data_IF_525855923523
#
_entry.id   IF_525855923523
#
_cell.length_a   1.000
_cell.length_b   1.000
_cell.length_c   1.000
_cell.angle_alpha   90.00
_cell.angle_beta   90.00
_cell.angle_gamma   90.00
#
_symmetry.space_group_name_H-M   'P 1'
#
loop_
_entity.id
_entity.type
_entity.pdbx_description
1 polymer ?
#
# COMPACT_ATOMS: atom_id res chain seq x y z
N UNK A 1 -9.24 31.84 -15.74
CA UNK A 1 -8.58 30.58 -16.07
C UNK A 1 -7.34 30.60 -15.98
N UNK A 2 -6.23 29.78 -15.78
CA UNK A 2 -4.88 29.97 -15.19
C UNK A 2 -3.74 29.73 -16.47
N UNK A 3 -3.68 30.34 -17.21
CA UNK A 3 -2.42 30.34 -18.31
C UNK A 3 -1.58 29.79 -17.99
N UNK A 4 -1.99 28.13 -17.99
CA UNK A 4 -0.47 27.24 -18.22
C UNK A 4 0.71 27.50 -18.76
N UNK A 5 0.92 27.68 -19.82
CA UNK A 5 2.06 27.77 -20.29
C UNK A 5 2.75 29.08 -19.97
N UNK A 6 2.13 29.83 -19.44
CA UNK A 6 3.22 31.21 -19.35
C UNK A 6 3.20 31.07 -17.45
N UNK A 7 2.47 30.40 -16.67
CA UNK A 7 3.20 29.66 -15.10
C UNK A 7 4.05 29.13 -15.41
N UNK A 8 3.99 27.78 -16.63
CA UNK A 8 5.00 26.41 -16.06
C UNK A 8 6.42 27.29 -17.24
N UNK A 9 6.77 28.38 -17.61
CA UNK A 9 7.93 29.24 -17.69
C UNK A 9 8.30 29.88 -16.47
N UNK A 10 7.32 30.27 -15.24
CA UNK A 10 7.80 30.64 -14.51
C UNK A 10 8.40 29.95 -13.49
N UNK A 11 8.52 29.04 -13.46
CA UNK A 11 9.35 27.26 -12.65
C UNK A 11 10.33 27.52 -13.44
N UNK A 12 11.72 27.26 -12.30
CA UNK A 12 13.38 27.35 -12.85
C UNK A 12 13.54 26.26 -12.43
N UNK A 13 14.92 25.87 -13.16
CA UNK A 13 16.07 24.97 -12.50
C UNK A 13 16.42 25.30 -11.36
N UNK A 14 16.63 24.71 -10.53
CA UNK A 14 17.26 25.08 -8.87
C UNK A 14 18.89 24.35 -9.12
N UNK A 15 19.77 25.31 -9.17
CA UNK A 15 21.13 25.42 -8.97
C UNK A 15 21.46 25.30 -7.64
N UNK A 16 22.02 23.87 -7.27
CA UNK A 16 22.74 22.82 -6.02
C UNK A 16 23.53 24.04 -5.26
N UNK A 17 24.50 24.44 -6.38
CA UNK A 17 25.98 25.32 -5.48
C UNK A 17 25.51 26.25 -5.26
N UNK A 18 24.54 26.92 -5.84
CA UNK A 18 23.85 28.34 -5.77
C UNK A 18 23.27 28.56 -4.17
N UNK A 19 22.78 27.57 -4.32
CA UNK A 19 21.39 27.33 -2.91
C UNK A 19 22.93 26.84 -1.85
N UNK A 20 23.65 25.97 -2.00
CA UNK A 20 24.63 26.04 -0.60
C UNK A 20 25.48 27.27 -0.45
N UNK A 21 26.16 27.65 -1.44
CA UNK A 21 26.62 28.68 -1.11
C UNK A 21 25.45 30.11 -0.46
N UNK A 22 24.50 29.82 -0.19
CA UNK A 22 23.52 30.93 0.53
C UNK A 22 23.07 30.32 1.91
N UNK A 23 22.88 29.21 2.07
CA UNK A 23 21.87 28.64 3.07
C UNK A 23 22.67 27.04 3.85
N UNK A 24 24.23 27.47 3.46
CA UNK A 24 25.20 26.13 4.05
C UNK A 24 24.66 24.92 3.17
N UNK A 25 25.20 24.09 3.93
CA UNK A 25 25.53 22.35 3.65
C UNK A 25 23.90 22.36 3.54
N UNK A 26 23.29 21.51 2.61
CA UNK A 26 21.81 20.81 2.56
C UNK A 26 21.86 19.98 2.51
N UNK A 27 20.83 19.01 3.15
CA UNK A 27 20.53 17.52 3.15
C UNK A 27 21.04 16.85 2.64
N UNK A 28 20.86 15.63 2.40
CA UNK A 28 21.36 14.96 0.83
C UNK A 28 19.73 14.49 0.02
N UNK A 29 18.97 14.04 0.78
CA UNK A 29 17.70 13.88 0.99
C UNK A 29 16.85 15.46 -0.47
N UNK A 30 17.59 16.67 0.29
CA UNK A 30 17.04 17.91 -0.49
C UNK A 30 17.88 17.75 -1.80
N UNK A 31 19.05 17.54 -2.25
CA UNK A 31 19.84 17.39 -3.32
C UNK A 31 19.18 16.69 -3.90
N UNK A 32 18.91 15.37 -3.79
CA UNK A 32 18.03 14.61 -5.14
C UNK A 32 16.69 14.60 -5.12
N UNK A 33 15.94 15.81 -4.20
CA UNK A 33 14.77 15.89 -4.57
C UNK A 33 14.63 17.21 -5.65
N UNK A 34 15.78 18.15 -5.70
CA UNK A 34 16.34 18.93 -6.42
C UNK A 34 16.55 18.64 -8.00
N UNK A 35 17.00 17.69 -7.94
CA UNK A 35 17.96 16.50 -9.16
C UNK A 35 16.64 16.49 -9.70
N UNK A 36 15.87 15.53 -9.03
CA UNK A 36 14.35 14.97 -9.78
C UNK A 36 13.13 16.42 -10.38
N UNK A 37 13.31 17.46 -9.42
CA UNK A 37 12.72 18.52 -9.66
C UNK A 37 13.36 19.11 -11.04
N UNK A 38 14.37 19.23 -10.97
CA UNK A 38 14.85 19.94 -12.42
C UNK A 38 14.73 18.94 -13.69
N UNK A 39 14.86 17.70 -13.26
CA UNK A 39 14.82 16.81 -14.45
C UNK A 39 13.19 16.55 -14.71
N UNK A 40 12.40 16.70 -14.16
CA UNK A 40 11.11 17.20 -14.25
C UNK A 40 10.43 18.63 -15.19
N UNK A 41 11.42 19.41 -14.82
CA UNK A 41 10.92 20.82 -15.55
C UNK A 41 11.72 19.99 -16.83
N UNK A 42 12.65 20.10 -17.33
CA UNK A 42 13.33 19.46 -18.86
C UNK A 42 12.23 18.55 -18.86
N UNK A 43 11.78 17.44 -19.16
CA UNK A 43 10.51 16.63 -18.94
C UNK A 43 9.12 17.89 -19.37
N UNK A 44 8.92 18.39 -18.97
CA UNK A 44 7.36 19.54 -18.86
C UNK A 44 8.00 20.14 -20.83
N UNK A 45 9.28 20.45 -20.75
CA UNK A 45 9.80 21.23 -22.08
C UNK A 45 9.78 20.34 -22.67
N UNK A 46 10.01 19.36 -23.11
CA UNK A 46 9.80 18.16 -23.99
C UNK A 46 8.44 17.60 -24.57
N UNK A 47 7.47 18.43 -23.25
CA UNK A 47 5.77 17.73 -23.64
C UNK A 47 5.57 16.65 -22.86
N UNK A 48 6.25 16.06 -22.50
CA UNK A 48 6.50 14.85 -20.93
C UNK A 48 6.32 14.60 -19.76
N UNK A 49 4.76 15.54 -20.15
CA UNK A 49 4.22 15.55 -18.42
C UNK A 49 3.90 14.56 -17.37
N UNK A 50 3.80 13.34 -17.80
CA UNK A 50 3.15 11.92 -17.05
C UNK A 50 4.93 11.99 -16.65
N UNK A 51 5.75 12.11 -17.29
CA UNK A 51 7.16 11.16 -16.76
C UNK A 51 7.21 12.89 -15.67
N UNK A 52 7.16 13.93 -16.15
CA UNK A 52 7.38 15.13 -15.35
C UNK A 52 6.59 14.81 -13.93
N UNK A 53 5.52 14.25 -14.13
CA UNK A 53 4.33 13.82 -12.39
C UNK A 53 4.66 13.28 -12.00
N UNK A 54 5.77 12.30 -12.87
CA UNK A 54 6.43 10.79 -12.00
C UNK A 54 7.80 10.79 -11.39
N UNK A 55 8.46 12.40 -11.67
CA UNK A 55 9.93 12.87 -11.22
C UNK A 55 9.25 13.39 -9.93
N UNK A 56 8.39 14.44 -10.46
CA UNK A 56 7.96 15.06 -9.29
C UNK A 56 7.41 14.31 -7.65
N UNK A 57 6.30 13.37 -8.09
CA UNK A 57 6.27 12.45 -6.79
C UNK A 57 7.19 11.95 -6.24
N UNK A 58 8.38 11.33 -7.26
CA UNK A 58 9.62 10.73 -6.41
C UNK A 58 10.13 12.21 -5.40
N UNK A 59 10.59 13.61 -6.11
CA UNK A 59 11.15 14.34 -5.37
C UNK A 59 10.57 14.77 -3.96
N UNK A 60 8.71 14.68 -3.86
CA UNK A 60 8.30 15.10 -2.96
C UNK A 60 8.09 13.51 -1.84
N UNK A 61 8.19 12.83 -2.28
CA UNK A 61 8.49 11.61 -1.39
C UNK A 61 9.60 11.34 -0.64
N UNK A 62 11.04 11.93 -1.67
CA UNK A 62 12.10 11.75 -0.82
C UNK A 62 12.34 13.45 0.15
N UNK A 63 11.71 14.36 -0.54
CA UNK A 63 11.51 15.96 0.55
C UNK A 63 10.33 16.17 0.82
N UNK A 64 9.28 15.61 1.41
CA UNK A 64 7.90 16.15 1.86
C UNK A 64 7.71 17.76 1.99
N UNK A 65 8.45 18.59 2.08
CA UNK A 65 8.55 19.70 2.53
C UNK A 65 8.74 20.43 1.05
N UNK A 66 9.04 20.05 -0.12
CA UNK A 66 9.50 20.81 -1.34
C UNK A 66 8.04 21.32 -2.36
N UNK A 67 7.63 22.44 -1.34
CA UNK A 67 6.57 23.29 -1.80
C UNK A 67 7.04 23.57 -3.24
N UNK A 68 8.06 23.95 -3.68
CA UNK A 68 8.19 24.10 -5.11
C UNK A 68 8.02 23.15 -6.27
N UNK A 69 8.25 21.99 -5.85
CA UNK A 69 7.96 20.73 -6.71
C UNK A 69 6.25 20.54 -6.14
N UNK A 70 5.64 20.33 -5.39
CA UNK A 70 4.33 20.23 -5.65
C UNK A 70 3.10 21.33 -6.14
N UNK A 71 3.79 22.78 -6.12
CA UNK A 71 2.69 23.60 -7.36
C UNK A 71 3.54 23.90 -8.34
N UNK A 72 4.52 23.15 -8.87
CA UNK A 72 4.72 22.77 -10.37
C UNK A 72 3.59 21.21 -10.39
N UNK A 73 3.74 20.13 -9.81
CA UNK A 73 3.02 19.11 -9.84
C UNK A 73 1.66 19.30 -10.14
N UNK A 74 1.32 20.57 -9.41
CA UNK A 74 0.00 20.60 -9.22
C UNK A 74 -0.05 21.16 -10.59
N UNK A 75 0.08 22.52 -11.24
CA UNK A 75 0.08 23.01 -12.33
C UNK A 75 0.45 21.94 -13.63
N UNK A 76 1.19 21.15 -13.37
CA UNK A 76 0.92 19.80 -14.65
C UNK A 76 -0.10 19.15 -14.45
N UNK A 77 -0.64 19.03 -13.11
CA UNK A 77 -2.21 18.01 -13.00
C UNK A 77 -3.54 18.97 -13.57
N UNK A 78 -3.15 20.53 -13.84
CA UNK A 78 -4.22 21.49 -14.11
C UNK A 78 -3.99 21.31 -16.04
N UNK A 79 -2.41 21.26 -16.67
CA UNK A 79 -2.06 21.03 -17.74
C UNK A 79 -2.91 19.67 -18.65
N UNK A 80 -3.12 18.66 -17.78
CA UNK A 80 -3.40 17.17 -18.32
C UNK A 80 -5.10 17.50 -17.89
N UNK A 81 -5.65 18.24 -16.96
CA UNK A 81 -7.62 18.49 -16.98
C UNK A 81 -7.59 17.91 -15.75
N UNK A 82 -6.89 17.44 -14.93
CA UNK A 82 -7.31 16.47 -13.78
C UNK A 82 -7.00 17.73 -12.35
N UNK A 83 -8.04 18.55 -12.31
CA UNK A 83 -8.18 19.61 -11.30
C UNK A 83 -8.67 19.46 -10.07
N UNK A 84 -9.11 17.94 -9.86
CA UNK A 84 -9.29 17.36 -8.63
C UNK A 84 -8.25 17.26 -8.12
N UNK A 85 -6.75 16.13 -8.25
CA UNK A 85 -5.31 16.00 -8.08
C UNK A 85 -4.47 17.61 -7.89
N UNK A 86 -4.86 18.61 -9.33
CA UNK A 86 -4.46 20.05 -8.81
C UNK A 86 -4.73 20.48 -7.48
N UNK A 87 -5.96 20.58 -7.12
CA UNK A 87 -6.38 20.94 -5.81
C UNK A 87 -5.98 20.44 -4.37
N UNK A 88 -5.87 19.28 -4.60
CA UNK A 88 -5.49 18.51 -3.57
C UNK A 88 -3.64 18.98 -3.27
N UNK A 89 -3.05 19.16 -4.15
CA UNK A 89 -1.51 19.46 -4.38
C UNK A 89 -1.59 20.68 -3.59
N UNK A 90 -2.35 21.55 -4.25
CA UNK A 90 -2.31 23.31 -3.57
C UNK A 90 -2.68 23.42 -2.30
N UNK A 91 -4.03 22.47 -1.82
CA UNK A 91 -4.21 22.72 -0.28
C UNK A 91 -3.41 21.90 0.80
N UNK A 92 -2.29 21.25 -0.07
CA UNK A 92 -1.63 20.29 0.41
C UNK A 92 -0.25 21.39 1.22
N UNK A 93 -0.06 22.21 -0.20
CA UNK A 93 0.94 23.32 0.06
C UNK A 93 0.64 24.45 0.96
N UNK A 94 -0.78 24.94 1.19
CA UNK A 94 -1.35 25.79 1.50
C UNK A 94 -1.66 25.57 3.35
N UNK A 95 -1.81 24.16 3.71
CA UNK A 95 -1.66 23.50 4.89
C UNK A 95 -0.18 23.53 5.54
N UNK A 96 0.63 23.22 4.58
CA UNK A 96 2.08 23.16 5.45
C UNK A 96 3.06 24.31 4.99
N UNK A 97 2.45 25.11 4.35
CA UNK A 97 2.96 26.63 4.35
C UNK A 97 1.63 27.76 4.05
N UNK A 98 1.40 28.16 5.11
CA UNK A 98 0.15 28.85 5.66
C UNK A 98 0.05 30.51 4.62
N UNK A 99 1.52 30.58 3.90
CA UNK A 99 2.25 31.80 3.76
C UNK A 99 2.18 31.85 2.08
N UNK A 100 2.13 30.47 1.53
CA UNK A 100 2.03 29.91 -0.25
C UNK A 100 1.21 30.84 -0.93
N UNK A 101 1.56 31.99 -0.85
CA UNK A 101 0.69 33.12 -2.55
C UNK A 101 0.57 32.30 -3.47
N UNK A 102 1.51 31.77 -3.51
CA UNK A 102 1.32 30.66 -4.84
C UNK A 102 0.22 29.97 -5.02
N UNK A 103 0.33 28.83 -4.00
CA UNK A 103 -0.87 27.85 -4.12
C UNK A 103 -2.04 28.43 -3.72
N UNK A 104 -2.08 29.64 -3.22
CA UNK A 104 -3.54 30.01 -3.09
C UNK A 104 -4.06 31.05 -3.89
N UNK A 105 -3.06 31.00 -4.54
CA UNK A 105 -3.31 31.87 -6.08
C UNK A 105 -4.03 31.28 -7.15
N UNK A 106 -3.49 29.62 -7.34
CA UNK A 106 -3.86 28.53 -8.36
C UNK A 106 -5.26 28.21 -7.94
N UNK A 107 -5.58 27.76 -6.34
CA UNK A 107 -6.66 27.20 -5.65
C UNK A 107 -7.65 27.96 -6.33
N UNK A 108 -8.02 29.18 -5.77
CA UNK A 108 -8.26 30.56 -6.31
C UNK A 108 -8.93 30.76 -7.82
N UNK A 109 -7.85 30.60 -8.69
CA UNK A 109 -8.06 30.62 -9.98
C UNK A 109 -8.81 29.21 -10.67
N UNK A 110 -8.81 28.29 -9.99
CA UNK A 110 -9.85 26.28 -9.94
C UNK A 110 -11.00 27.20 -9.54
N UNK A 111 -11.13 28.25 -8.02
CA UNK A 111 -12.56 28.13 -7.80
C UNK A 111 -13.16 29.36 -8.60
N UNK A 112 -12.25 30.20 -9.43
CA UNK A 112 -13.41 30.97 -10.13
C UNK A 112 -13.69 31.92 -9.82
N UNK A 113 -12.93 32.55 -8.48
CA UNK A 113 -13.15 33.76 -7.02
C UNK A 113 -11.88 34.45 -7.96
N UNK A 114 -11.57 35.20 -8.45
CA UNK A 114 -10.65 36.22 -8.88
C UNK A 114 -11.12 37.68 -8.50
N UNK A 115 -10.73 37.86 -7.37
CA UNK A 115 -10.96 38.98 -6.79
C UNK A 115 -9.72 40.31 -6.99
N UNK A 116 -10.28 40.93 -8.27
CA UNK A 116 -9.21 42.57 -9.10
C UNK A 116 -8.63 43.41 -8.12
N UNK A 117 -7.42 43.31 -7.80
CA UNK A 117 -6.32 44.44 -7.10
C UNK A 117 -4.94 44.24 -7.75
N UNK A 118 -4.65 44.66 -8.32
CA UNK A 118 -4.44 45.97 -10.03
C UNK A 118 -3.35 46.13 -10.81
N UNK A 119 -3.94 45.92 -11.75
CA UNK A 119 -3.46 46.80 -13.29
C UNK A 119 -2.16 47.08 -13.40
N UNK A 120 -1.41 47.33 -14.57
CA UNK A 120 -1.30 47.99 -15.96
C UNK A 120 -1.65 47.21 -17.28
N UNK A 121 -3.09 47.93 -17.80
CA UNK A 121 -3.38 47.73 -19.32
C UNK A 121 -2.25 47.71 -20.44
N UNK A 122 -3.17 46.24 -21.44
CA UNK A 122 -3.60 46.81 -22.47
C UNK A 122 -4.41 46.21 -23.12
N UNK A 123 -5.53 46.51 -23.70
CA UNK A 123 -6.16 46.02 -25.06
C UNK A 123 -6.90 44.94 -25.24
N UNK A 124 -8.40 45.20 -24.70
CA UNK A 124 -9.55 44.58 -26.05
C UNK A 124 -9.03 43.90 -26.89
N UNK A 125 -9.52 42.83 -27.87
CA UNK A 125 -10.32 42.74 -28.92
C UNK A 125 -10.50 41.54 -28.85
N UNK A 126 -11.47 41.05 -29.82
CA UNK A 126 -13.41 40.08 -29.49
C UNK A 126 -12.29 39.07 -30.68
N UNK A 127 -13.23 38.16 -30.21
CA UNK A 127 -13.29 36.83 -31.10
C UNK A 127 -12.45 35.94 -32.75
N UNK A 128 -11.69 35.05 -32.55
CA UNK A 128 -12.16 33.67 -33.46
C UNK A 128 -11.22 32.67 -33.49
N UNK A 129 -11.28 31.46 -33.83
CA UNK A 129 -10.76 30.49 -33.31
C UNK A 129 -10.24 30.26 -35.39
N UNK A 130 -9.14 29.21 -35.38
CA UNK A 130 -8.93 29.16 -36.46
C UNK A 130 -7.57 28.19 -36.09
N UNK A 131 -7.57 26.69 -36.19
CA UNK A 131 -6.74 25.85 -36.94
C UNK A 131 -7.09 24.56 -38.03
N UNK A 132 -8.60 25.09 -38.42
CA UNK A 132 -9.12 24.01 -39.79
C UNK A 132 -9.63 24.72 -40.49
N UNK A 133 -9.09 26.05 -40.76
CA UNK A 133 -9.56 27.34 -41.85
C UNK A 133 -8.84 27.31 -43.47
N UNK A 134 -7.18 26.29 -43.54
CA UNK A 134 -7.23 26.08 -44.74
C UNK A 134 -7.39 25.23 -45.56
N UNK A 135 -8.10 24.07 -45.15
CA UNK A 135 -8.70 23.17 -46.11
C UNK A 135 -9.72 23.56 -46.51
N UNK A 136 -11.40 24.17 -45.91
CA UNK A 136 -12.09 24.89 -46.15
C UNK A 136 -12.70 25.77 -46.54
N UNK A 137 -11.56 26.81 -46.52
CA UNK A 137 -11.38 28.55 -47.82
C UNK A 137 -10.97 27.73 -49.16
N UNK A 138 -10.21 26.50 -49.55
CA UNK A 138 -10.17 26.21 -50.91
C UNK A 138 -11.25 25.34 -51.24
N UNK A 139 -11.86 25.09 -50.87
CA UNK A 139 -13.07 24.09 -51.41
C UNK A 139 -14.37 24.87 -51.85
N UNK A 140 -14.50 26.13 -51.15
CA UNK A 140 -15.76 27.12 -50.99
C UNK A 140 -15.46 28.12 -51.85
N UNK A 141 -14.17 28.22 -52.66
CA UNK A 141 -13.84 28.72 -54.09
C UNK A 141 -14.12 28.06 -55.06
N UNK A 142 -14.54 26.57 -55.52
CA UNK A 142 -15.13 26.39 -55.88
C UNK A 142 -16.33 25.81 -56.98
N UNK A 143 -17.39 26.35 -55.49
CA UNK A 143 -18.74 26.49 -55.93
C UNK A 143 -19.77 27.24 -55.41
N UNK A 144 -19.35 28.27 -56.15
CA UNK A 144 -19.82 29.73 -55.77
C UNK A 144 -20.95 29.92 -56.87
N UNK A 145 -22.26 30.10 -56.80
CA UNK A 145 -23.18 29.94 -57.50
C UNK A 145 -23.64 31.29 -58.22
N UNK A 146 -22.86 31.90 -59.47
CA UNK A 146 -22.77 33.00 -59.95
C UNK A 146 -24.36 33.43 -61.21
N UNK A 147 -24.05 34.63 -61.19
CA UNK A 147 -26.40 34.56 -61.00
C UNK A 147 -26.00 35.69 -62.62
N UNK A 148 -25.76 34.95 -64.11
CA UNK A 148 -26.43 35.76 -64.97
C UNK A 148 -26.69 34.37 -66.36
N UNK A 149 -28.11 34.61 -66.41
CA UNK A 149 -28.69 33.79 -67.59
C UNK A 149 -27.97 34.37 -69.26
N UNK A 150 -27.79 33.17 -70.12
CA UNK A 150 -29.01 31.97 -69.57
C UNK A 150 -27.29 31.26 -69.48
N UNK A 151 -27.54 30.09 -68.46
CA UNK A 151 -26.83 29.69 -67.00
C UNK A 151 -26.06 28.26 -67.69
N UNK A 152 -27.31 28.04 -68.87
CA UNK A 152 -27.19 26.42 -69.83
C UNK A 152 -25.69 26.55 -70.77
N UNK A 153 -25.16 27.50 -70.96
CA UNK A 153 -24.15 27.87 -71.86
C UNK A 153 -22.64 27.05 -71.30
N UNK A 154 -22.56 27.66 -70.18
CA UNK A 154 -20.97 27.16 -69.80
C UNK A 154 -21.24 25.20 -69.80
N UNK A 155 -22.67 24.59 -69.27
CA UNK A 155 -22.68 23.07 -69.22
C UNK A 155 -22.85 22.56 -70.83
N UNK A 156 -23.41 23.01 -71.46
CA UNK A 156 -23.39 22.76 -73.45
C UNK A 156 -22.08 22.49 -73.77
N UNK A 157 -21.40 23.93 -73.60
CA UNK A 157 -19.28 23.95 -73.65
C UNK A 157 -18.85 22.80 -73.20
N UNK A 158 -19.34 22.81 -71.52
CA UNK A 158 -18.52 21.79 -70.79
C UNK A 158 -18.77 20.05 -71.13
N UNK A 159 -20.17 20.01 -71.62
CA UNK A 159 -20.64 18.61 -71.94
C UNK A 159 -20.10 18.40 -73.66
N UNK A 160 -20.39 19.24 -74.70
CA UNK A 160 -19.49 19.48 -76.10
C UNK A 160 -18.26 18.84 -75.55
N UNK A 161 -17.02 19.72 -74.76
CA UNK A 161 -15.85 19.56 -74.74
C UNK A 161 -15.74 18.09 -73.70
N UNK A 162 -16.35 17.57 -73.03
CA UNK A 162 -16.08 16.14 -72.40
C UNK A 162 -16.53 15.30 -73.85
N UNK A 163 -17.53 15.36 -74.04
CA UNK A 163 -17.99 14.05 -75.34
C UNK A 163 -16.67 14.39 -76.30
N UNK A 164 -16.38 15.27 -76.80
CA UNK A 164 -14.78 15.70 -77.96
C UNK A 164 -13.83 15.13 -77.20
N UNK A 165 -13.61 14.98 -75.89
CA UNK A 165 -12.37 14.41 -75.35
C UNK A 165 -12.74 12.55 -75.33
N UNK A 166 -13.72 11.99 -75.00
CA UNK A 166 -14.12 11.21 -74.75
C UNK A 166 -13.52 10.13 -76.05
N UNK A 167 -14.57 10.93 -77.09
CA UNK A 167 -14.46 10.46 -78.66
C UNK A 167 -12.74 10.33 -79.26
N UNK A 168 -12.20 11.49 -79.06
CA UNK A 168 -11.03 11.38 -78.73
C UNK A 168 -10.45 10.33 -77.94
N UNK A 169 -10.44 10.30 -76.83
CA UNK A 169 -10.17 8.94 -76.12
C UNK A 169 -10.17 7.66 -76.96
N UNK A 170 -11.46 7.62 -77.04
CA UNK A 170 -11.95 6.39 -77.92
C UNK A 170 -11.04 5.76 -78.99
N UNK A 171 -10.90 7.37 -80.17
CA UNK A 171 -9.68 6.53 -81.13
C UNK A 171 -8.40 6.66 -80.88
N UNK A 172 -8.19 7.27 -79.85
CA UNK A 172 -6.82 6.90 -79.57
C UNK A 172 -6.16 5.63 -78.48
N UNK A 173 -7.41 5.27 -77.74
CA UNK A 173 -7.01 3.95 -77.55
C UNK A 173 -7.09 2.68 -78.69
N UNK A 174 -5.71 2.13 -78.95
CA UNK A 174 -6.04 0.76 -79.70
C UNK A 174 -6.76 -0.26 -79.31
N UNK A 175 -7.21 -1.26 -80.18
CA UNK A 175 -8.22 -1.94 -79.73
C UNK A 175 -7.98 -3.18 -78.42
N UNK A 176 -6.37 -3.30 -78.30
CA UNK A 176 -6.12 -4.19 -77.81
C UNK A 176 -4.50 -4.02 -76.78
N UNK A 177 -4.66 -2.92 -75.97
CA UNK A 177 -3.47 -3.45 -74.97
C UNK A 177 -3.90 -2.76 -73.57
N UNK A 178 -3.70 -3.63 -72.43
CA UNK A 178 -4.41 -2.85 -71.00
C UNK A 178 -3.84 -1.68 -70.73
N UNK A 179 -3.88 -0.91 -70.16
CA UNK A 179 -3.23 -0.02 -69.41
C UNK A 179 -3.05 -0.18 -68.15
N UNK A 180 -2.24 -0.48 -68.01
CA UNK A 180 -1.39 -0.69 -66.72
C UNK A 180 -0.88 0.19 -66.02
N UNK A 181 -1.66 1.00 -65.60
CA UNK A 181 -1.31 2.35 -64.63
C UNK A 181 -0.96 1.51 -63.46
N UNK A 182 0.65 1.38 -63.75
CA UNK A 182 1.16 1.25 -62.27
C UNK A 182 1.26 2.08 -61.32
N UNK A 183 -0.30 1.93 -60.76
CA UNK A 183 -0.50 2.54 -59.26
C UNK A 183 0.76 2.35 -58.20
N UNK A 184 1.54 1.63 -58.12
CA UNK A 184 2.07 0.93 -57.92
C UNK A 184 3.89 1.33 -57.65
N UNK A 185 4.51 2.57 -58.87
CA UNK A 185 4.73 3.03 -58.79
C UNK A 185 4.28 4.95 -59.08
N UNK A 186 3.44 4.81 -59.28
CA UNK A 186 2.67 6.42 -58.71
C UNK A 186 2.01 6.47 -56.93
N UNK A 187 1.91 5.26 -56.56
CA UNK A 187 1.31 5.10 -55.30
C UNK A 187 2.64 4.28 -54.27
N UNK A 188 3.64 4.50 -55.16
CA UNK A 188 4.94 4.12 -54.18
C UNK A 188 5.32 4.76 -53.08
N UNK A 189 4.70 4.74 -51.99
CA UNK A 189 5.11 5.52 -50.82
C UNK A 189 6.71 6.19 -51.45
N UNK A 190 6.76 7.36 -51.30
CA UNK A 190 8.10 7.70 -51.07
C UNK A 190 8.76 7.09 -50.36
N UNK A 191 10.51 6.51 -50.90
CA UNK A 191 11.13 5.88 -49.99
C UNK A 191 11.37 6.26 -48.80
N UNK A 192 11.23 7.53 -48.18
CA UNK A 192 11.53 8.58 -47.33
C UNK A 192 10.12 8.43 -46.47
N UNK A 193 9.13 8.62 -47.03
CA UNK A 193 7.61 8.57 -46.37
C UNK A 193 7.67 6.87 -45.91
N UNK A 194 7.62 5.77 -46.07
CA UNK A 194 7.67 4.44 -46.16
C UNK A 194 8.97 4.53 -44.88
N UNK A 195 9.90 5.34 -44.85
CA UNK A 195 11.10 4.97 -43.38
C UNK A 195 10.40 5.94 -42.52
N UNK A 196 9.53 7.54 -42.49
CA UNK A 196 8.98 7.89 -41.80
C UNK A 196 7.84 6.97 -40.93
N UNK A 197 7.09 6.59 -41.33
CA UNK A 197 6.04 5.09 -41.10
C UNK A 197 6.87 4.52 -40.45
N UNK A 198 7.75 3.47 -40.50
CA UNK A 198 8.34 3.07 -39.91
C UNK A 198 9.08 3.16 -38.54
N UNK A 199 9.83 3.97 -38.87
CA UNK A 199 10.20 5.30 -37.77
C UNK A 199 8.64 5.23 -36.29
N UNK A 200 8.03 5.86 -37.23
CA UNK A 200 6.91 6.70 -36.57
C UNK A 200 6.27 4.77 -35.43
N UNK A 201 6.00 3.76 -36.02
CA UNK A 201 5.19 2.55 -36.00
C UNK A 201 6.70 2.15 -34.78
N UNK A 202 8.26 2.31 -34.94
CA UNK A 202 8.74 2.03 -34.58
C UNK A 202 8.73 2.67 -32.87
N UNK A 203 8.60 3.72 -32.91
CA UNK A 203 8.20 5.03 -31.77
C UNK A 203 7.10 4.91 -30.95
N UNK A 204 5.37 4.11 -31.40
CA UNK A 204 4.49 4.07 -30.95
C UNK A 204 4.50 2.31 -30.18
N UNK A 205 5.64 1.37 -30.95
CA UNK A 205 5.60 0.46 -30.01
C UNK A 205 6.66 0.67 -28.76
N UNK A 206 7.72 1.44 -28.99
CA UNK A 206 8.53 2.08 -27.47
C UNK A 206 7.72 2.36 -26.77
N UNK A 207 6.94 3.50 -26.77
CA UNK A 207 6.16 4.13 -25.72
C UNK A 207 5.15 3.13 -24.86
N UNK A 208 4.44 2.24 -26.46
CA UNK A 208 3.35 1.32 -25.43
C UNK A 208 4.39 0.62 -24.46
N UNK A 209 5.19 0.24 -24.91
CA UNK A 209 6.64 -0.69 -24.02
C UNK A 209 6.42 -0.22 -22.84
N UNK A 210 6.75 1.21 -23.19
CA UNK A 210 7.04 1.86 -21.62
C UNK A 210 6.33 2.47 -20.61
N UNK A 211 4.81 2.54 -21.19
CA UNK A 211 3.65 2.84 -20.58
C UNK A 211 3.64 1.49 -19.91
N UNK A 212 3.49 0.47 -20.65
CA UNK A 212 3.14 -1.09 -20.03
C UNK A 212 4.21 -1.31 -18.82
N UNK A 213 5.66 -0.96 -19.28
CA UNK A 213 6.59 -1.22 -17.92
C UNK A 213 6.40 -0.43 -16.69
N UNK A 214 5.44 1.15 -17.22
CA UNK A 214 5.45 2.19 -15.91
C UNK A 214 3.97 1.88 -15.71
N UNK A 215 3.08 0.85 -16.14
CA UNK A 215 1.85 0.67 -14.86
C UNK A 215 2.08 -1.02 -14.17
N UNK A 216 3.42 -1.50 -14.96
CA UNK A 216 3.70 -2.65 -14.18
C UNK A 216 4.45 -2.12 -12.75
N UNK A 217 5.23 -1.29 -12.68
CA UNK A 217 6.08 -0.72 -11.63
C UNK A 217 5.18 0.38 -11.21
N UNK A 218 3.88 0.87 -11.23
CA UNK A 218 3.17 1.17 -10.62
C UNK A 218 2.19 -0.12 -9.59
N UNK A 219 1.92 -0.75 -10.64
CA UNK A 219 1.11 -1.84 -9.49
C UNK A 219 1.62 -2.50 -8.41
N UNK A 220 3.26 -2.90 -9.14
CA UNK A 220 4.44 -3.48 -7.81
C UNK A 220 4.43 -2.48 -6.63
N UNK A 221 4.55 -1.30 -6.77
CA UNK A 221 4.84 -0.25 -5.90
C UNK A 221 3.77 -0.12 -5.09
N UNK A 222 2.03 -0.19 -5.68
CA UNK A 222 0.91 -0.16 -4.80
C UNK A 222 0.83 -1.43 -4.23
N UNK A 223 0.85 -2.67 -4.64
CA UNK A 223 1.09 -4.09 -4.01
C UNK A 223 2.29 -3.87 -2.63
N UNK A 224 3.96 -3.34 -2.46
CA UNK A 224 4.38 -2.95 -1.98
C UNK A 224 3.94 -2.17 -0.61
N UNK A 225 3.32 -1.25 -0.91
CA UNK A 225 2.72 -0.12 0.21
C UNK A 225 1.83 -0.56 0.78
N UNK A 226 0.80 -1.56 0.43
CA UNK A 226 -0.01 -2.57 0.97
C UNK A 226 0.78 -3.31 1.61
N UNK A 227 1.95 -3.95 1.45
CA UNK A 227 2.36 -5.30 2.20
C UNK A 227 3.17 -4.47 3.40
N UNK A 228 3.89 -2.81 3.10
CA UNK A 228 4.21 -2.38 4.34
C UNK A 228 3.06 -1.98 5.21
N UNK A 229 2.11 -1.51 4.77
CA UNK A 229 0.88 -0.70 5.79
C UNK A 229 0.57 -2.33 6.68
N UNK A 230 0.42 -3.67 6.16
CA UNK A 230 -0.61 -4.40 6.80
C UNK A 230 1.14 -4.79 7.49
N UNK A 231 1.86 -4.76 7.02
CA UNK A 231 3.17 -5.18 8.33
C UNK A 231 2.89 -4.12 9.21
N UNK A 232 3.53 -2.46 9.03
CA UNK A 232 2.95 -2.02 10.01
C UNK A 232 2.13 -1.98 11.17
N UNK A 233 0.83 -2.52 10.79
CA UNK A 233 -0.64 -3.04 11.27
C UNK A 233 0.02 -3.93 12.38
N UNK A 234 0.78 -4.82 11.87
CA UNK A 234 1.27 -6.23 12.67
C UNK A 234 1.92 -5.42 13.75
N UNK A 235 2.82 -4.58 13.12
CA UNK A 235 3.56 -4.08 14.13
C UNK A 235 2.73 -3.29 15.29
N UNK A 236 2.11 -2.88 15.27
CA UNK A 236 1.17 -1.78 15.85
C UNK A 236 0.72 -2.43 17.22
N UNK A 237 -0.17 -4.06 16.54
CA UNK A 237 -0.87 -4.89 17.01
C UNK A 237 0.18 -5.19 18.60
N UNK A 238 1.07 -5.80 17.91
CA UNK A 238 2.07 -6.33 18.94
C UNK A 238 3.42 -5.57 19.87
N UNK A 239 3.01 -4.44 19.01
CA UNK A 239 3.94 -3.96 20.04
C UNK A 239 2.78 -3.38 21.40
N UNK A 240 1.54 -2.82 20.67
CA UNK A 240 0.35 -2.76 22.19
C UNK A 240 0.50 -4.21 22.96
N UNK A 241 0.30 -5.27 22.93
CA UNK A 241 0.14 -6.31 23.32
C UNK A 241 1.64 -6.70 24.21
N UNK A 242 3.00 -6.31 23.58
CA UNK A 242 4.08 -6.01 24.68
C UNK A 242 3.95 -5.32 25.55
N UNK A 243 3.49 -4.25 25.49
CA UNK A 243 3.54 -2.96 26.46
C UNK A 243 2.54 -3.60 27.63
N UNK A 244 0.87 -3.96 26.96
CA UNK A 244 0.13 -4.64 28.13
C UNK A 244 0.93 -6.19 28.92
N UNK A 245 1.76 -6.62 28.19
CA UNK A 245 2.21 -7.84 28.88
C UNK A 245 3.83 -7.37 29.93
N UNK A 246 4.19 -6.25 29.92
CA UNK A 246 5.14 -5.59 30.75
C UNK A 246 4.06 -5.01 31.59
N UNK A 247 3.27 -4.19 31.32
CA UNK A 247 2.64 -3.22 32.67
C UNK A 247 1.66 -4.87 33.55
N UNK A 248 1.29 -5.90 33.12
CA UNK A 248 1.12 -6.95 33.79
C UNK A 248 2.49 -7.79 34.50
N UNK A 249 3.62 -8.02 34.16
CA UNK A 249 4.70 -8.07 34.91
C UNK A 249 5.19 -6.99 35.31
N UNK A 250 5.08 -5.53 35.74
CA UNK A 250 5.24 -4.84 36.93
C UNK A 250 4.23 -4.38 37.72
N UNK A 251 2.67 -5.00 37.38
CA UNK A 251 1.63 -4.72 38.43
C UNK A 251 2.24 -6.82 39.19
N UNK A 252 3.21 -6.97 38.92
CA UNK A 252 3.55 -8.52 39.28
C UNK A 252 2.27 -9.46 39.23
N UNK A 253 1.83 -9.65 37.92
CA UNK A 253 0.53 -10.43 37.82
C UNK A 253 1.60 -11.50 36.60
N UNK A 254 2.54 -12.46 36.92
CA UNK A 254 3.09 -12.94 36.39
C UNK A 254 2.17 -14.09 35.83
N UNK A 255 1.11 -14.64 36.80
CA UNK A 255 0.40 -16.08 36.16
C UNK A 255 -0.13 -15.28 34.59
N UNK A 256 -1.16 -14.20 34.79
CA UNK A 256 -1.67 -13.30 33.85
C UNK A 256 -0.62 -13.54 32.34
N UNK A 257 0.91 -12.83 32.62
CA UNK A 257 1.56 -12.47 31.36
C UNK A 257 1.93 -14.18 31.31
N UNK A 258 1.90 -14.88 31.86
CA UNK A 258 2.22 -16.77 31.16
C UNK A 258 1.06 -16.85 30.61
N UNK A 259 -0.21 -16.69 31.01
CA UNK A 259 -0.94 -17.31 29.82
C UNK A 259 -1.53 -16.72 29.25
N UNK A 260 -1.35 -15.38 28.94
CA UNK A 260 -1.61 -14.63 27.84
C UNK A 260 -0.64 -14.88 26.47
N UNK A 261 0.80 -15.21 27.05
CA UNK A 261 1.64 -15.70 26.69
C UNK A 261 1.44 -16.89 25.53
N UNK A 262 1.08 -17.87 26.20
CA UNK A 262 0.38 -19.38 26.12
C UNK A 262 -0.44 -19.72 25.17
N UNK A 263 -1.10 -18.28 25.19
CA UNK A 263 -2.42 -18.40 24.35
C UNK A 263 -2.71 -17.55 23.02
N UNK A 264 -1.62 -17.13 22.79
CA UNK A 264 -1.34 -16.12 21.19
C UNK A 264 -1.58 -16.70 20.29
N UNK A 265 -2.32 -16.22 19.23
CA UNK A 265 -2.63 -16.76 18.01
C UNK A 265 -1.93 -16.11 16.96
N UNK A 266 -1.38 -16.61 16.50
CA UNK A 266 -0.27 -16.31 15.46
C UNK A 266 1.34 -15.84 15.62
N UNK A 267 2.21 -14.80 14.59
CA UNK A 267 3.35 -15.08 15.34
C UNK A 267 4.01 -13.21 15.33
N UNK A 268 3.98 -12.83 16.55
CA UNK A 268 4.84 -11.48 16.10
C UNK A 268 6.19 -11.47 15.38
N UNK A 269 6.22 -9.68 14.94
CA UNK A 269 7.29 -9.63 14.03
C UNK A 269 8.79 -10.57 14.89
N UNK A 270 9.40 -10.42 14.34
CA UNK A 270 10.84 -11.16 15.36
C UNK A 270 11.49 -9.71 16.26
N UNK A 271 11.79 -8.67 16.44
CA UNK A 271 12.23 -7.95 16.93
C UNK A 271 10.92 -8.04 18.65
N UNK A 272 9.79 -7.94 18.42
CA UNK A 272 8.60 -7.79 19.30
C UNK A 272 8.81 -9.39 19.61
N UNK A 273 9.07 -10.17 19.22
CA UNK A 273 8.57 -11.93 19.48
C UNK A 273 10.12 -12.34 20.33
N UNK A 274 11.24 -11.13 19.98
CA UNK A 274 12.64 -11.61 21.06
C UNK A 274 12.01 -10.67 22.06
N UNK A 275 12.02 -9.87 22.17
CA UNK A 275 11.23 -8.96 23.50
C UNK A 275 10.18 -9.80 24.45
N UNK A 276 9.28 -10.49 23.94
CA UNK A 276 8.43 -10.82 24.73
C UNK A 276 8.95 -12.20 25.12
N UNK A 277 9.83 -13.21 24.42
CA UNK A 277 10.61 -14.43 25.07
C UNK A 277 11.79 -13.51 26.29
N UNK A 278 11.83 -12.69 25.89
CA UNK A 278 12.84 -12.10 27.12
C UNK A 278 11.85 -11.91 28.24
N UNK A 279 11.06 -11.05 28.04
CA UNK A 279 9.65 -10.64 29.15
C UNK A 279 9.39 -12.44 29.54
N UNK A 280 9.18 -13.08 28.89
CA UNK A 280 8.33 -14.36 29.45
C UNK A 280 9.53 -15.31 30.14
N UNK A 281 10.50 -15.66 29.97
CA UNK A 281 11.38 -16.61 30.66
C UNK A 281 11.89 -16.22 31.69
N UNK A 282 11.87 -14.48 31.99
CA UNK A 282 12.11 -13.71 33.05
C UNK A 282 10.83 -13.92 34.24
N UNK A 283 9.63 -14.06 34.17
CA UNK A 283 8.40 -14.35 34.71
C UNK A 283 8.18 -15.76 34.94
N UNK A 284 8.27 -16.20 34.10
CA UNK A 284 8.10 -17.95 34.48
C UNK A 284 8.47 -18.22 35.22
N UNK A 285 9.84 -18.11 35.91
CA UNK A 285 9.93 -18.62 37.74
C UNK A 285 8.86 -18.15 38.56
N UNK A 286 8.85 -16.72 38.61
CA UNK A 286 7.78 -15.95 39.70
C UNK A 286 6.16 -16.49 39.45
N UNK A 287 5.79 -17.06 38.37
CA UNK A 287 4.47 -17.31 37.62
C UNK A 287 4.32 -18.86 38.63
N UNK A 288 4.97 -19.60 38.69
CA UNK A 288 4.96 -20.89 39.55
C UNK A 288 3.85 -20.89 40.38
N UNK A 289 4.60 -20.10 41.26
CA UNK A 289 3.61 -19.81 42.62
C UNK A 289 2.20 -19.39 42.54
N UNK A 290 2.33 -18.07 41.78
CA UNK A 290 0.52 -17.62 41.34
C UNK A 290 -0.35 -18.59 40.74
N UNK A 291 0.34 -19.67 39.78
CA UNK A 291 -0.59 -20.97 39.80
C UNK A 291 -0.61 -21.72 40.52
N UNK A 292 0.04 -22.25 41.12
CA UNK A 292 0.12 -22.97 42.75
C UNK A 292 -0.94 -22.65 43.59
N UNK A 293 -1.14 -21.32 43.97
CA UNK A 293 -1.59 -20.57 45.12
C UNK A 293 -3.01 -20.78 44.39
N UNK A 294 -3.50 -19.88 43.46
CA UNK A 294 -4.65 -19.97 42.43
C UNK A 294 -5.47 -21.16 42.11
N UNK A 295 -4.51 -22.42 42.20
CA UNK A 295 -4.75 -23.48 41.63
C UNK A 295 -5.64 -24.09 42.88
N UNK A 296 -5.12 -24.05 43.82
CA UNK A 296 -4.87 -24.49 45.19
C UNK A 296 -6.42 -23.43 45.45
N UNK A 297 -6.61 -22.79 45.82
CA UNK A 297 -7.75 -21.65 45.99
C UNK A 297 -8.85 -22.50 45.41
N UNK A 298 -8.83 -22.70 43.81
CA UNK A 298 -9.82 -22.79 42.80
C UNK A 298 -10.18 -24.20 43.78
N UNK A 299 -9.65 -25.41 43.44
CA UNK A 299 -9.65 -26.71 44.27
C UNK A 299 -10.43 -26.74 45.64
N UNK A 300 -9.74 -26.17 46.65
CA UNK A 300 -10.59 -25.91 47.97
C UNK A 300 -11.91 -25.12 47.70
N UNK A 301 -11.81 -24.02 46.99
CA UNK A 301 -13.69 -23.19 47.04
C UNK A 301 -14.29 -24.49 46.16
N UNK A 302 -14.00 -25.92 45.91
CA UNK A 302 -15.22 -27.00 45.41
C UNK A 302 -15.16 -27.78 46.27
N UNK A 303 -14.58 -27.85 47.82
CA UNK A 303 -14.99 -29.03 48.72
C UNK A 303 -16.17 -29.57 48.69
N UNK A 304 -16.91 -28.42 48.60
CA UNK A 304 -18.72 -28.70 48.63
C UNK A 304 -19.12 -29.17 47.64
N UNK A 305 -19.54 -28.59 46.81
CA UNK A 305 -19.76 -28.38 45.61
C UNK A 305 -19.25 -29.72 44.60
N UNK A 306 -18.25 -30.02 44.45
CA UNK A 306 -17.19 -31.24 43.78
C UNK A 306 -18.09 -31.26 42.07
N UNK A 307 -17.85 -30.31 41.89
CA UNK A 307 -18.35 -29.67 40.14
C UNK A 307 -16.99 -29.94 39.69
N UNK A 308 -17.42 -31.04 38.72
CA UNK A 308 -16.15 -30.89 37.67
C UNK A 308 -15.21 -29.80 37.11
N UNK A 309 -16.50 -29.09 36.47
CA UNK A 309 -15.62 -28.28 35.80
C UNK A 309 -14.99 -27.26 36.72
N UNK A 310 -14.97 -27.33 37.88
CA UNK A 310 -14.41 -26.47 38.94
C UNK A 310 -12.60 -27.49 39.03
N UNK A 311 -13.12 -28.55 39.34
CA UNK A 311 -11.68 -29.11 38.33
C UNK A 311 -11.01 -28.88 37.45
N UNK A 312 -11.73 -29.09 36.38
CA UNK A 312 -10.66 -28.68 35.69
C UNK A 312 -10.18 -27.46 35.37
N UNK A 313 -11.08 -26.72 35.89
CA UNK A 313 -10.16 -24.81 35.98
C UNK A 313 -8.73 -25.40 37.05
N UNK A 314 -9.03 -26.27 38.25
CA UNK A 314 -8.12 -26.12 38.78
C UNK A 314 -6.84 -27.04 38.59
N UNK A 315 -7.02 -28.37 37.86
CA UNK A 315 -6.02 -29.02 36.92
C UNK A 315 -5.60 -28.32 36.19
N UNK A 316 -6.22 -27.46 35.10
CA UNK A 316 -5.28 -26.52 34.10
C UNK A 316 -4.19 -26.02 34.29
N UNK A 317 -4.37 -24.93 35.98
CA UNK A 317 -3.57 -24.04 36.20
C UNK A 317 -2.22 -24.75 37.21
N UNK A 318 -3.04 -26.28 37.89
CA UNK A 318 -1.54 -27.23 37.99
C UNK A 318 -0.81 -27.51 37.09
N UNK A 319 -1.59 -28.03 36.35
CA UNK A 319 -0.77 -28.43 35.22
C UNK A 319 0.50 -27.59 34.14
N UNK A 320 -0.13 -25.89 34.19
CA UNK A 320 0.71 -24.93 34.03
C UNK A 320 1.77 -24.91 34.90
N UNK A 321 1.41 -24.66 36.25
CA UNK A 321 2.32 -25.18 37.56
C UNK A 321 3.71 -26.25 37.21
N UNK A 322 2.90 -27.24 37.05
CA UNK A 322 3.81 -28.19 36.95
C UNK A 322 5.02 -28.35 35.83
N UNK A 323 4.16 -27.85 34.58
CA UNK A 323 5.08 -27.86 33.11
C UNK A 323 6.36 -26.62 33.12
N UNK A 324 5.87 -25.38 34.13
CA UNK A 324 6.89 -24.67 34.18
C UNK A 324 7.94 -25.21 35.07
N UNK A 325 7.72 -26.02 36.34
CA UNK A 325 8.76 -26.92 37.19
C UNK A 325 9.33 -27.49 36.00
N UNK A 326 8.98 -28.53 35.44
CA UNK A 326 9.86 -29.32 35.01
C UNK A 326 10.51 -28.51 33.24
N UNK A 327 10.21 -27.25 32.64
CA UNK A 327 10.85 -26.66 31.50
C UNK A 327 11.87 -25.79 32.47
N UNK A 328 11.99 -25.63 33.53
CA UNK A 328 12.60 -24.85 34.58
C UNK A 328 14.01 -25.70 35.48
N UNK A 329 13.28 -26.99 35.37
CA UNK A 329 13.94 -28.15 36.03
C UNK A 329 14.52 -27.28 37.59
N UNK A 330 13.15 -26.24 38.07
CA UNK A 330 12.93 -26.26 39.54
C UNK A 330 12.60 -26.98 40.35
N UNK A 331 12.89 -26.78 41.76
CA UNK A 331 12.80 -27.50 43.22
C UNK A 331 12.18 -26.77 44.17
N UNK A 332 10.58 -26.18 43.84
CA UNK A 332 10.24 -25.55 44.93
C UNK A 332 10.14 -26.12 46.16
N UNK A 333 9.62 -25.26 47.39
CA UNK A 333 9.60 -25.71 48.51
C UNK A 333 7.84 -26.92 48.53
N UNK A 334 7.24 -25.99 47.86
CA UNK A 334 6.09 -26.69 47.47
C UNK A 334 5.94 -27.85 46.78
N UNK A 335 6.91 -28.08 46.08
CA UNK A 335 6.87 -29.01 44.64
C UNK A 335 6.12 -30.45 44.65
N UNK A 336 6.07 -31.00 46.53
CA UNK A 336 5.70 -32.32 46.70
C UNK A 336 4.10 -32.06 46.87
N UNK A 337 3.60 -30.54 47.14
CA UNK A 337 2.15 -30.21 47.19
C UNK A 337 1.26 -29.94 45.63
N UNK A 338 2.53 -29.93 44.92
CA UNK A 338 2.06 -29.21 43.82
C UNK A 338 1.66 -30.34 42.85
N UNK A 339 2.80 -31.44 43.12
CA UNK A 339 2.11 -32.69 42.59
C UNK A 339 0.98 -33.55 43.39
N UNK A 340 1.10 -33.32 44.22
CA UNK A 340 0.18 -34.02 45.51
C UNK A 340 -1.10 -33.48 44.92
N UNK A 341 -1.67 -32.16 44.85
CA UNK A 341 -2.71 -31.70 44.83
C UNK A 341 -3.36 -31.59 43.35
N UNK A 342 -2.39 -31.52 42.87
CA UNK A 342 -2.53 -31.67 40.82
C UNK A 342 -2.87 -32.81 40.44
N UNK A 343 -2.26 -34.16 40.90
CA UNK A 343 -2.78 -35.32 40.80
C UNK A 343 -4.43 -35.18 41.11
N UNK A 344 -4.72 -35.07 42.45
CA UNK A 344 -6.21 -34.83 42.75
C UNK A 344 -6.97 -34.06 41.78
N UNK A 345 -6.34 -32.89 41.47
CA UNK A 345 -7.37 -31.86 40.84
C UNK A 345 -7.87 -32.30 39.18
N UNK A 346 -6.53 -33.15 38.89
CA UNK A 346 -6.56 -33.84 37.57
C UNK A 346 -7.47 -34.65 37.72
N UNK A 347 -7.16 -36.14 38.56
CA UNK A 347 -8.15 -36.99 38.42
C UNK A 347 -9.75 -36.89 38.81
N UNK A 348 -9.60 -35.41 39.65
CA UNK A 348 -10.94 -35.43 39.83
C UNK A 348 -12.19 -34.45 38.39
N UNK A 349 -11.29 -33.64 37.64
CA UNK A 349 -11.60 -33.63 36.49
C UNK A 349 -11.81 -34.30 35.28
N UNK A 350 -11.67 -35.39 35.46
CA UNK A 350 -11.83 -36.35 34.31
C UNK A 350 -11.52 -35.92 32.85
N UNK A 351 -10.76 -35.12 32.50
CA UNK A 351 -10.74 -34.32 31.34
C UNK A 351 -8.93 -34.56 31.31
N UNK A 352 -8.63 -34.94 29.57
CA UNK A 352 -9.83 -35.46 28.22
C UNK A 352 -10.30 -36.07 28.63
N UNK A 353 -9.96 -37.09 29.31
CA UNK A 353 -11.26 -38.49 29.32
C UNK A 353 -10.69 -38.73 31.07
N UNK A 354 -11.39 -39.29 31.51
CA UNK A 354 -11.74 -39.73 32.97
C UNK A 354 -10.23 -41.47 32.63
N UNK A 355 -9.65 -41.85 31.85
CA UNK A 355 -8.55 -42.59 32.22
C UNK A 355 -7.32 -41.76 31.77
N UNK A 356 -7.21 -40.71 30.78
CA UNK A 356 -5.96 -40.20 30.76
C UNK A 356 -5.83 -39.54 31.95
N UNK A 357 -7.15 -38.56 32.44
CA UNK A 357 -6.53 -37.77 33.59
C UNK A 357 -6.42 -38.95 35.06
N UNK A 358 -6.66 -39.99 35.04
CA UNK A 358 -5.96 -40.93 35.97
C UNK A 358 -4.93 -41.07 35.75
N UNK A 359 -4.42 -41.77 34.65
CA UNK A 359 -2.86 -42.25 34.06
C UNK A 359 -1.93 -40.50 34.36
N UNK A 360 -2.60 -39.18 34.29
CA UNK A 360 -1.77 -38.01 34.80
C UNK A 360 -1.62 -37.80 35.84
N UNK A 361 -2.83 -38.58 37.09
CA UNK A 361 -2.94 -37.98 38.11
C UNK A 361 -2.18 -39.08 38.98
N UNK A 362 -1.96 -40.95 38.40
CA UNK A 362 -0.94 -41.23 38.70
C UNK A 362 0.61 -41.23 38.90
N UNK A 363 0.51 -40.47 37.40
CA UNK A 363 2.17 -39.43 37.34
C UNK A 363 2.27 -38.83 38.27
N UNK A 364 1.74 -37.92 38.58
CA UNK A 364 1.54 -36.94 39.21
C UNK A 364 2.36 -37.27 41.14
N UNK A 365 1.50 -38.80 41.29
CA UNK A 365 1.73 -39.37 42.72
C UNK A 365 2.88 -40.02 43.07
N UNK A 366 3.32 -40.68 41.85
CA UNK A 366 4.21 -41.22 41.69
C UNK A 366 5.49 -40.13 41.79
N UNK A 367 5.41 -38.97 40.90
CA UNK A 367 6.64 -37.69 41.19
C UNK A 367 6.43 -37.55 43.04
N UNK A 368 5.50 -37.44 43.46
CA UNK A 368 5.35 -37.12 44.84
C UNK A 368 5.97 -38.12 45.44
N UNK A 369 6.19 -39.64 45.65
CA UNK A 369 6.71 -40.44 46.25
C UNK A 369 8.14 -40.98 45.84
N UNK A 370 8.76 -40.09 44.57
CA UNK A 370 9.72 -40.07 44.16
C UNK A 370 10.46 -39.25 44.66
N UNK A 371 9.79 -37.68 44.81
CA UNK A 371 10.49 -36.33 45.06
C UNK A 371 11.08 -36.90 47.11
N UNK A 372 9.49 -37.50 47.46
CA UNK A 372 9.83 -37.46 48.83
C UNK A 372 9.02 -38.73 49.91
N UNK A 373 9.95 -40.15 49.69
CA UNK A 373 9.49 -41.34 49.85
C UNK A 373 8.72 -41.50 51.38
N UNK A 374 9.84 -41.15 51.87
CA UNK A 374 9.39 -41.40 53.14
C UNK A 374 8.25 -40.05 54.10
N UNK A 375 7.86 -38.86 53.01
CA UNK A 375 6.96 -37.98 53.35
C UNK A 375 5.49 -38.81 54.13
N UNK A 376 4.54 -38.29 54.34
CA UNK A 376 3.04 -38.19 54.41
C UNK A 376 2.57 -38.20 53.60
N UNK A 377 2.38 -37.19 52.52
CA UNK A 377 2.02 -37.43 51.30
C UNK A 377 2.25 -37.54 50.45
N UNK A 378 3.80 -39.03 50.81
CA UNK A 378 3.99 -40.32 49.74
C UNK A 378 3.32 -41.52 49.99
N UNK A 379 3.10 -41.46 51.21
CA UNK A 379 1.87 -41.92 51.25
C UNK A 379 0.63 -42.37 50.89
N UNK A 380 0.17 -40.70 51.05
CA UNK A 380 -1.04 -40.90 50.72
C UNK A 380 -1.54 -40.86 48.96
N UNK A 381 -0.38 -40.17 48.40
CA UNK A 381 0.00 -40.36 47.09
C UNK A 381 0.05 -42.19 46.75
N UNK A 382 0.51 -42.92 47.34
CA UNK A 382 0.28 -44.67 47.56
C UNK A 382 -0.91 -45.15 47.77
N UNK A 383 -2.10 -44.24 48.50
CA UNK A 383 -3.61 -44.55 48.59
C UNK A 383 -4.51 -44.28 47.60
N UNK A 384 -3.38 -42.98 46.73
CA UNK A 384 -4.76 -42.20 45.74
C UNK A 384 -4.01 -43.31 44.70
N UNK A 385 -3.22 -43.66 44.21
CA UNK A 385 -2.73 -44.64 43.15
C UNK A 385 -3.67 -45.95 42.99
N UNK A 386 -3.10 -46.63 44.22
CA UNK A 386 -4.36 -48.09 44.82
C UNK A 386 -6.28 -47.90 44.64
N UNK A 387 -6.21 -46.33 44.57
CA UNK A 387 -7.84 -46.49 44.60
C UNK A 387 -8.23 -46.34 43.20
N UNK A 388 -7.38 -45.28 42.29
CA UNK A 388 -7.47 -45.35 40.93
C UNK A 388 -7.24 -46.34 40.26
N UNK A 389 -6.38 -47.52 40.59
CA UNK A 389 -6.38 -48.73 40.01
C UNK A 389 -7.05 -49.72 40.95
N UNK A 390 -8.27 -49.61 41.48
CA UNK A 390 -9.37 -50.01 42.17
C UNK A 390 -10.70 -49.69 41.55
N UNK A 391 -10.09 -48.40 40.68
CA UNK A 391 -11.67 -48.32 40.13
C UNK A 391 -12.73 -47.11 41.25
N UNK A 392 -11.41 -46.68 42.10
CA UNK A 392 -11.90 -46.52 43.03
C UNK A 392 -12.35 -44.59 42.71
N UNK A 393 -13.24 -43.76 42.71
CA UNK A 393 -13.57 -42.14 42.54
C UNK A 393 -12.44 -41.84 44.05
N UNK A 394 -11.21 -41.03 43.82
CA UNK A 394 -11.05 -40.41 44.53
C UNK A 394 -11.57 -39.27 45.38
N UNK A 395 -11.51 -39.13 46.83
CA UNK A 395 -11.74 -38.10 47.69
C UNK A 395 -11.31 -36.50 47.61
N UNK A 396 -12.10 -35.46 47.52
CA UNK A 396 -11.69 -34.41 47.56
C UNK A 396 -10.53 -34.07 48.32
#
# INVERSE_FOLDING_TARGET
MINISEELSNFQPIDIESVEQKIGSIPEDMKNAIELYNKALDEISNNNEDIAIIALKKAISIYPAFYEAMNLMGICYVSIGDEDSARAMFKKVIDMDDNSVRASRYLASLDGNVSPEGVTKSSRRKNQPSGFSTLASWLASGLSPERSKPYFIKYIIGFVAGILAMCLLWIFIPDHSPIIIDVKSALGKSSKEQQVIDQLTKENRDLNNRLTEALQALETAKQTEKNLQDQMEQYIVWADTLRNLQDLAAAGKYKDVVTAVESFEGEPPKKIKDEINNLYNQVKSKAIKQFYDSARNIYNSNAKAQDVEVYKKAADEYRMAIKLIEELNENPAYITEVYYYGGKAIALSQYPSKQEAEAEAVRCFDEVIRIAPGSKLASYARARINQIEAGETIKH
#
